data_IF_627090478045
#
_entry.id   IF_627090478045
#
_cell.length_a   1.000
_cell.length_b   1.000
_cell.length_c   1.000
_cell.angle_alpha   90.00
_cell.angle_beta   90.00
_cell.angle_gamma   90.00
#
_symmetry.space_group_name_H-M   'P 1'
#
loop_
_entity.id
_entity.type
_entity.pdbx_description
1 polymer ?
#
# COMPACT_ATOMS: atom_id res chain seq x y z
N UNK A 1 -17.17 -2.99 0.88
CA UNK A 1 -16.45 -3.83 0.96
C UNK A 1 -15.93 -3.27 -0.66
N UNK A 2 -14.18 -2.47 -1.22
CA UNK A 2 -13.93 -2.37 -2.10
C UNK A 2 -12.86 -3.26 -2.64
N UNK A 3 -13.67 -4.33 -3.39
CA UNK A 3 -12.22 -4.96 -3.56
C UNK A 3 -10.96 -4.82 -4.70
N UNK A 4 -10.05 -4.96 -5.21
CA UNK A 4 -9.28 -4.52 -5.82
C UNK A 4 -9.56 -5.01 -6.78
N UNK A 5 -10.48 -4.54 -7.92
CA UNK A 5 -11.05 -5.14 -9.13
C UNK A 5 -9.89 -4.37 -10.50
N UNK A 6 -9.21 -3.00 -9.85
CA UNK A 6 -8.31 -2.15 -11.10
C UNK A 6 -7.35 -2.05 -10.50
N UNK A 7 -5.93 -2.94 -10.65
CA UNK A 7 -4.49 -2.55 -10.31
C UNK A 7 -4.13 -1.54 -11.17
N UNK A 8 -2.84 -0.74 -10.92
CA UNK A 8 -2.36 0.36 -11.55
C UNK A 8 -0.74 -0.20 -11.01
N UNK A 9 0.01 -0.95 -12.23
CA UNK A 9 1.16 -0.83 -11.40
C UNK A 9 2.40 0.40 -12.34
N UNK A 10 2.81 0.93 -11.18
CA UNK A 10 3.91 1.91 -11.95
C UNK A 10 5.48 1.26 -12.04
N UNK A 11 5.72 1.31 -13.58
CA UNK A 11 6.96 0.38 -13.67
C UNK A 11 8.33 1.84 -13.90
N UNK A 12 9.31 1.56 -13.85
CA UNK A 12 10.51 2.46 -13.74
C UNK A 12 11.35 2.11 -14.66
N UNK A 13 11.49 0.76 -15.37
CA UNK A 13 12.59 -0.19 -16.34
C UNK A 13 13.67 -0.19 -15.45
N UNK A 14 13.60 -0.43 -14.39
CA UNK A 14 14.24 -1.23 -13.67
C UNK A 14 14.51 -2.91 -13.28
N UNK A 15 15.51 -3.15 -12.74
CA UNK A 15 15.21 -4.73 -12.24
C UNK A 15 14.09 -4.49 -11.17
N UNK A 16 13.73 -3.40 -10.74
CA UNK A 16 12.64 -3.50 -10.29
C UNK A 16 11.13 -4.21 -10.47
N UNK A 17 11.29 -3.64 -11.64
CA UNK A 17 10.08 -4.14 -12.67
C UNK A 17 9.87 -5.76 -12.31
N UNK A 18 10.44 -6.46 -12.35
CA UNK A 18 10.25 -7.96 -11.98
C UNK A 18 9.64 -8.29 -10.74
N UNK A 19 9.89 -7.62 -9.78
CA UNK A 19 9.33 -7.74 -8.24
C UNK A 19 8.20 -7.10 -8.55
N UNK A 20 7.98 -6.08 -9.30
CA UNK A 20 6.54 -5.32 -8.96
C UNK A 20 5.47 -6.29 -9.89
N UNK A 21 5.92 -6.91 -10.92
CA UNK A 21 5.16 -7.90 -11.91
C UNK A 21 4.59 -8.66 -11.21
N UNK A 22 5.52 -9.98 -10.73
CA UNK A 22 5.51 -10.56 -9.48
C UNK A 22 4.53 -10.82 -8.39
N UNK A 23 4.69 -9.84 -7.61
CA UNK A 23 3.61 -9.04 -7.06
C UNK A 23 2.42 -8.61 -7.53
N UNK A 24 2.45 -8.16 -8.24
CA UNK A 24 0.72 -7.50 -9.17
C UNK A 24 0.36 -8.89 -9.84
N UNK A 25 0.95 -9.68 -10.26
CA UNK A 25 0.61 -11.16 -10.25
C UNK A 25 0.25 -11.95 -9.38
N UNK A 26 0.70 -12.04 -8.35
CA UNK A 26 0.04 -12.18 -7.08
C UNK A 26 -0.95 -12.04 -6.91
N UNK A 27 -1.12 -10.74 -6.73
CA UNK A 27 -2.37 -9.93 -6.06
C UNK A 27 -3.64 -10.33 -6.92
N UNK A 28 -3.05 -9.95 -8.14
CA UNK A 28 -4.38 -10.00 -9.24
C UNK A 28 -4.70 -11.30 -9.15
N UNK A 29 -4.16 -12.75 -8.78
CA UNK A 29 -4.73 -14.29 -8.63
C UNK A 29 -5.49 -14.03 -7.10
N UNK A 30 -5.33 -13.46 -6.21
CA UNK A 30 -5.66 -13.67 -5.00
C UNK A 30 -6.95 -12.25 -4.13
N UNK A 31 -7.24 -11.69 -5.31
CA UNK A 31 -8.29 -10.61 -4.92
C UNK A 31 -9.02 -10.58 -6.45
N UNK A 32 -10.29 -9.90 -6.41
CA UNK A 32 -11.45 -9.96 -7.31
C UNK A 32 -10.65 -9.01 -8.24
N UNK A 33 -9.58 -9.18 -9.24
CA UNK A 33 -9.17 -8.70 -10.17
C UNK A 33 -9.39 -8.61 -11.76
N UNK A 34 -10.32 -7.51 -12.17
CA UNK A 34 -10.67 -7.66 -13.32
C UNK A 34 -9.92 -6.93 -14.29
N UNK A 35 -8.90 -5.87 -14.03
CA UNK A 35 -7.72 -5.61 -14.69
C UNK A 35 -6.63 -5.09 -14.40
N UNK A 36 -5.47 -5.55 -14.88
CA UNK A 36 -4.04 -4.84 -14.16
C UNK A 36 -3.86 -3.78 -15.24
N UNK A 37 -2.98 -2.83 -14.92
CA UNK A 37 -2.72 -2.00 -16.34
C UNK A 37 -1.24 -1.24 -15.44
N UNK A 38 -0.09 -1.59 -16.42
CA UNK A 38 0.76 -1.80 -16.46
C UNK A 38 1.93 -0.16 -16.59
N UNK A 39 1.79 0.69 -16.57
CA UNK A 39 2.40 2.09 -16.93
C UNK A 39 4.07 2.38 -16.69
N UNK A 40 4.49 2.71 -17.66
CA UNK A 40 5.85 3.21 -17.52
C UNK A 40 5.65 5.48 -17.86
N UNK A 41 5.86 5.76 -17.17
CA UNK A 41 6.47 7.41 -17.54
C UNK A 41 8.18 7.74 -17.97
N UNK A 42 7.99 7.90 -19.25
CA UNK A 42 9.41 8.16 -19.92
C UNK A 42 9.36 9.61 -19.48
N UNK A 43 10.72 10.10 -19.70
CA UNK A 43 10.96 11.77 -19.47
C UNK A 43 10.89 12.44 -20.55
N UNK A 44 10.39 13.53 -20.50
CA UNK A 44 9.98 14.39 -21.70
C UNK A 44 11.48 15.39 -21.88
N UNK A 45 12.58 15.02 -22.57
CA UNK A 45 13.46 15.58 -23.04
C UNK A 45 13.29 16.59 -23.85
N UNK A 46 13.48 17.66 -23.81
CA UNK A 46 13.52 19.03 -24.75
C UNK A 46 14.70 18.63 -25.82
N UNK A 47 14.60 18.19 -26.69
CA UNK A 47 15.28 17.65 -27.81
C UNK A 47 15.30 19.18 -28.56
N UNK A 48 16.85 19.39 -29.00
CA UNK A 48 17.33 20.83 -29.59
C UNK A 48 16.17 20.77 -31.18
N UNK A 49 16.46 21.55 -31.20
CA UNK A 49 15.48 21.71 -32.72
C UNK A 49 16.46 21.21 -34.14
N UNK A 50 17.58 21.14 -34.23
CA UNK A 50 18.16 20.31 -35.15
C UNK A 50 17.82 18.88 -34.87
N UNK A 51 17.88 17.99 -33.80
CA UNK A 51 17.46 16.50 -33.65
C UNK A 51 16.19 16.52 -33.85
N UNK A 52 15.20 17.18 -33.70
CA UNK A 52 13.84 17.31 -33.82
C UNK A 52 13.29 16.84 -35.45
N UNK A 53 14.24 18.11 -35.85
CA UNK A 53 14.11 18.28 -37.34
C UNK A 53 15.01 16.59 -37.94
N UNK A 54 16.17 16.29 -37.74
CA UNK A 54 16.38 15.56 -38.32
C UNK A 54 15.86 13.79 -37.65
N UNK A 55 15.53 13.92 -36.81
CA UNK A 55 14.78 12.41 -36.14
C UNK A 55 13.81 13.15 -35.93
N UNK A 56 12.11 13.02 -36.78
CA UNK A 56 11.49 13.45 -35.55
C UNK A 56 10.18 12.30 -34.89
N UNK A 57 10.35 11.07 -35.32
CA UNK A 57 9.55 10.01 -34.76
C UNK A 57 11.01 9.51 -33.53
N UNK A 58 11.71 9.85 -32.88
CA UNK A 58 13.10 9.50 -32.15
C UNK A 58 11.96 8.96 -30.83
N UNK A 59 11.12 9.93 -30.39
CA UNK A 59 10.46 9.89 -29.14
C UNK A 59 9.37 8.70 -29.34
N UNK A 60 8.80 8.62 -30.56
CA UNK A 60 7.60 8.00 -30.51
C UNK A 60 7.76 6.10 -31.22
N UNK A 61 9.14 6.31 -31.60
CA UNK A 61 9.98 5.10 -31.55
C UNK A 61 10.71 4.89 -30.04
N UNK A 62 11.46 5.44 -29.14
CA UNK A 62 11.40 5.35 -27.70
C UNK A 62 10.45 4.78 -26.86
N UNK A 63 9.19 5.31 -27.50
CA UNK A 63 8.13 4.92 -26.97
C UNK A 63 7.52 3.21 -27.12
N UNK A 64 8.09 2.90 -28.03
CA UNK A 64 7.66 2.04 -29.10
C UNK A 64 8.24 1.07 -28.52
N UNK A 65 10.22 0.86 -28.56
CA UNK A 65 10.71 0.35 -27.90
C UNK A 65 10.71 0.21 -26.63
N UNK A 66 10.27 0.75 -25.88
CA UNK A 66 10.18 0.69 -24.38
C UNK A 66 8.89 0.47 -23.87
N UNK A 67 7.72 0.18 -24.80
CA UNK A 67 6.21 -0.90 -24.74
C UNK A 67 6.95 -2.24 -25.14
N UNK A 68 7.99 -2.57 -25.90
CA UNK A 68 8.26 -3.82 -26.40
C UNK A 68 9.16 -4.53 -25.45
N UNK A 69 9.68 -3.97 -24.54
CA UNK A 69 10.99 -4.26 -23.56
C UNK A 69 9.64 -4.24 -22.01
N UNK A 70 8.71 -4.22 -21.98
CA UNK A 70 7.81 -4.33 -20.89
C UNK A 70 6.92 -5.28 -21.28
N UNK A 71 6.27 -5.11 -22.44
CA UNK A 71 5.73 -6.18 -22.46
C UNK A 71 6.27 -7.69 -23.06
N UNK A 72 7.65 -7.72 -22.66
CA UNK A 72 8.54 -9.34 -22.96
C UNK A 72 8.84 -9.37 -21.33
N UNK A 73 9.22 -8.67 -20.75
CA UNK A 73 9.07 -8.57 -18.68
C UNK A 73 7.72 -9.55 -18.22
N UNK A 74 6.86 -8.86 -18.81
CA UNK A 74 5.07 -8.71 -18.60
C UNK A 74 4.81 -10.29 -18.81
N UNK A 75 4.53 -10.74 -19.50
CA UNK A 75 4.83 -11.87 -20.03
C UNK A 75 5.65 -12.81 -19.96
N UNK A 76 7.35 -13.08 -19.00
CA UNK A 76 8.19 -13.62 -18.03
C UNK A 76 7.75 -13.69 -16.93
N UNK A 77 6.86 -12.92 -16.20
CA UNK A 77 6.69 -12.58 -14.75
C UNK A 77 5.12 -12.33 -14.19
N UNK A 78 4.73 -12.72 -15.31
CA UNK A 78 3.01 -12.45 -14.84
C UNK A 78 2.54 -13.20 -15.43
N UNK A 79 1.46 -14.19 -14.39
CA UNK A 79 0.59 -15.36 -15.16
C UNK A 79 -0.52 -15.44 -15.95
N UNK A 80 -0.38 -15.14 -16.93
CA UNK A 80 -1.41 -15.08 -18.05
C UNK A 80 -2.48 -16.03 -17.53
N UNK A 81 -2.68 -17.17 -17.21
CA UNK A 81 -2.94 -18.07 -17.42
C UNK A 81 -4.80 -18.22 -16.61
N UNK A 82 -4.89 -17.08 -16.14
CA UNK A 82 -6.63 -16.56 -15.94
C UNK A 82 -6.67 -15.23 -16.60
N UNK A 83 -7.50 -15.65 -17.68
CA UNK A 83 -7.74 -15.15 -18.96
C UNK A 83 -8.99 -14.40 -18.69
N UNK A 84 -9.10 -14.33 -17.62
CA UNK A 84 -10.45 -13.27 -17.13
C UNK A 84 -9.44 -11.81 -16.75
N UNK A 85 -8.66 -11.83 -16.42
CA UNK A 85 -7.91 -10.56 -16.30
C UNK A 85 -7.52 -9.69 -17.09
N UNK A 86 -7.90 -8.66 -17.61
CA UNK A 86 -7.58 -7.96 -18.71
C UNK A 86 -5.98 -7.06 -18.52
N UNK A 87 -5.12 -7.21 -19.19
CA UNK A 87 -3.69 -7.06 -19.07
C UNK A 87 -3.60 -5.73 -19.89
N UNK A 88 -3.58 -4.42 -19.67
CA UNK A 88 -3.04 -3.16 -20.47
C UNK A 88 -1.59 -2.59 -19.79
N UNK A 89 -0.95 -2.05 -21.30
CA UNK A 89 0.55 -1.96 -20.92
C UNK A 89 0.40 -0.62 -21.35
N UNK A 90 1.11 0.58 -21.26
CA UNK A 90 1.02 2.31 -21.55
C UNK A 90 2.30 2.94 -21.21
N UNK A 91 2.85 3.52 -22.20
CA UNK A 91 4.10 4.21 -22.08
C UNK A 91 4.13 5.72 -22.35
N UNK A 92 3.59 6.43 -21.21
CA UNK A 92 3.22 8.14 -21.06
C UNK A 92 4.56 8.58 -21.05
N UNK A 93 4.34 9.88 -21.78
CA UNK A 93 5.76 10.83 -21.98
C UNK A 93 5.34 12.02 -20.49
N UNK A 94 6.13 12.71 -19.84
CA UNK A 94 6.85 13.36 -18.54
C UNK A 94 7.44 13.27 -17.66
N UNK A 95 7.68 14.40 -17.32
CA UNK A 95 8.55 14.89 -16.41
C UNK A 95 8.11 14.59 -15.02
N UNK A 96 6.54 14.15 -14.31
CA UNK A 96 6.61 13.85 -13.29
C UNK A 96 5.35 12.65 -13.58
N UNK A 97 6.26 11.37 -12.80
CA UNK A 97 5.64 10.15 -13.21
C UNK A 97 4.46 9.93 -12.23
N UNK A 98 4.54 10.50 -11.13
CA UNK A 98 3.56 10.55 -9.75
C UNK A 98 2.41 11.10 -10.28
N UNK A 99 2.40 12.01 -11.41
CA UNK A 99 1.27 13.05 -11.74
C UNK A 99 0.71 12.18 -12.97
N UNK A 100 1.49 11.70 -13.44
CA UNK A 100 0.88 10.80 -14.98
C UNK A 100 0.31 9.55 -14.29
N UNK A 101 0.72 8.86 -13.26
CA UNK A 101 0.34 7.54 -12.33
C UNK A 101 -1.01 8.20 -11.72
N UNK A 102 -1.40 9.33 -10.62
CA UNK A 102 -2.35 9.88 -10.54
C UNK A 102 -3.42 10.08 -11.32
N UNK A 103 -3.34 10.61 -12.22
CA UNK A 103 -4.30 10.84 -13.29
C UNK A 103 -4.79 9.64 -13.86
N UNK A 104 -4.03 8.71 -14.62
CA UNK A 104 -4.49 7.38 -15.18
C UNK A 104 -5.06 6.76 -13.82
N UNK A 105 -4.66 6.63 -12.68
CA UNK A 105 -5.74 5.90 -11.56
C UNK A 105 -6.97 6.93 -11.50
N UNK A 106 -7.28 7.83 -11.28
CA UNK A 106 -8.56 8.78 -11.46
C UNK A 106 -9.27 8.38 -12.69
N UNK A 107 -8.52 8.11 -13.94
CA UNK A 107 -9.22 8.09 -15.29
C UNK A 107 -10.03 6.75 -15.64
N UNK A 108 -9.43 5.81 -15.17
CA UNK A 108 -9.35 4.44 -15.05
C UNK A 108 -9.99 3.71 -13.44
N UNK A 109 -10.64 5.01 -12.44
CA UNK A 109 -11.46 4.67 -11.86
C UNK A 109 -10.44 3.24 -10.93
N UNK A 110 -9.19 3.33 -10.68
CA UNK A 110 -8.77 2.20 -10.17
C UNK A 110 -8.76 1.97 -8.84
N UNK A 111 -8.47 0.90 -8.20
CA UNK A 111 -8.31 0.62 -6.52
C UNK A 111 -7.19 0.27 -6.19
N UNK A 112 -6.16 0.17 -6.82
CA UNK A 112 -4.89 0.09 -6.19
C UNK A 112 -3.53 0.48 -6.68
N UNK A 113 -2.74 1.57 -6.71
CA UNK A 113 -1.97 1.75 -7.35
C UNK A 113 -0.46 0.30 -6.36
N UNK A 114 -0.13 -0.10 -6.99
CA UNK A 114 1.41 -0.82 -6.94
C UNK A 114 2.36 -0.33 -7.30
N UNK A 115 3.67 0.12 -6.66
CA UNK A 115 4.50 1.22 -6.77
C UNK A 115 6.05 0.59 -5.61
N UNK A 116 6.88 0.48 -6.97
CA UNK A 116 8.18 -0.02 -5.92
C UNK A 116 8.63 0.72 -5.05
N UNK A 117 10.16 -0.28 -4.26
CA UNK A 117 10.78 0.42 -3.31
C UNK A 117 12.37 -0.09 -3.45
N UNK A 118 13.38 1.01 -3.86
CA UNK A 118 14.58 0.47 -4.22
C UNK A 118 15.33 -0.19 -2.37
N UNK A 119 16.17 -0.68 -2.12
CA UNK A 119 16.97 -0.84 -1.43
C UNK A 119 17.72 -0.13 -1.09
N UNK A 120 18.74 0.71 -2.25
CA UNK A 120 19.56 1.70 -2.16
C UNK A 120 19.19 3.17 -1.88
N UNK A 121 17.85 3.61 -1.77
CA UNK A 121 17.37 4.64 -1.37
C UNK A 121 17.27 4.73 -0.39
N UNK A 122 18.14 5.79 0.64
CA UNK A 122 18.01 5.67 2.20
C UNK A 122 16.50 6.17 2.60
N UNK A 123 15.60 6.68 1.64
CA UNK A 123 14.20 7.19 1.79
C UNK A 123 13.30 6.66 1.04
N UNK A 124 12.12 6.87 1.38
CA UNK A 124 11.53 6.46 0.15
C UNK A 124 11.27 7.19 -0.71
N UNK A 125 10.90 6.91 -2.50
CA UNK A 125 10.98 7.83 -3.30
C UNK A 125 10.00 8.96 -3.43
N UNK A 126 10.27 9.97 -4.13
CA UNK A 126 9.69 10.73 -4.08
C UNK A 126 8.11 10.73 -5.04
N UNK A 127 8.52 9.65 -6.00
CA UNK A 127 7.33 9.33 -6.50
C UNK A 127 6.56 8.61 -5.70
N UNK A 128 6.86 7.88 -4.44
CA UNK A 128 5.98 7.11 -3.28
C UNK A 128 5.32 7.85 -2.56
N UNK A 129 6.61 8.88 -1.99
CA UNK A 129 5.88 10.00 -1.28
C UNK A 129 4.87 11.17 -1.52
N UNK A 130 4.88 11.46 -3.24
CA UNK A 130 4.03 11.84 -3.68
C UNK A 130 2.40 10.97 -3.86
N UNK A 131 2.79 9.65 -4.12
CA UNK A 131 1.50 9.04 -4.72
C UNK A 131 0.88 8.99 -3.22
N UNK A 132 1.70 8.26 -2.03
CA UNK A 132 0.77 8.31 -0.50
C UNK A 132 0.00 9.42 -0.51
N UNK A 133 0.65 10.76 -0.50
CA UNK A 133 -0.03 11.77 0.02
C UNK A 133 -1.53 12.42 -0.95
N UNK A 134 -1.12 11.55 -2.52
CA UNK A 134 -2.44 12.44 -3.31
C UNK A 134 -3.25 11.22 -3.80
N UNK A 135 -3.06 9.78 -3.73
CA UNK A 135 -3.39 8.90 -4.50
C UNK A 135 -5.27 9.06 -3.73
N UNK A 136 -6.16 8.78 -4.65
CA UNK A 136 -7.18 8.44 -3.80
C UNK A 136 -7.85 7.22 -3.91
N UNK A 137 -7.08 6.27 -4.30
CA UNK A 137 -7.19 4.74 -4.07
C UNK A 137 -6.27 4.55 -3.03
N UNK A 138 -6.31 3.08 -3.06
CA UNK A 138 -5.12 2.16 -2.09
C UNK A 138 -4.00 2.32 -2.91
N UNK A 139 -2.61 2.43 -1.92
CA UNK A 139 -1.02 2.11 -2.48
C UNK A 139 -0.93 1.30 -1.68
N UNK A 140 -0.23 0.05 -2.71
CA UNK A 140 1.21 -0.58 -2.38
C UNK A 140 1.96 -0.50 -2.65
N UNK A 141 3.10 -0.41 -1.76
CA UNK A 141 4.21 -0.48 -1.83
C UNK A 141 5.21 -1.65 -2.11
N UNK A 142 6.25 -1.61 -2.12
CA UNK A 142 6.66 -3.46 -2.91
C UNK A 142 8.01 -3.00 -2.35
N UNK A 143 8.68 -3.84 -1.55
CA UNK A 143 10.10 -3.81 -1.83
C UNK A 143 10.89 -4.81 -2.78
N UNK A 144 12.15 -4.64 -3.19
CA UNK A 144 12.87 -5.43 -3.99
C UNK A 144 13.59 -6.67 -3.86
N UNK A 145 12.44 -7.66 -3.51
CA UNK A 145 12.66 -9.06 -3.31
C UNK A 145 11.61 -9.72 -4.32
N UNK A 146 12.32 -10.95 -4.43
CA UNK A 146 11.26 -12.21 -4.65
C UNK A 146 10.09 -12.34 -3.54
N UNK A 147 8.76 -12.77 -4.17
CA UNK A 147 7.33 -13.23 -3.14
C UNK A 147 6.88 -14.35 -3.53
N UNK A 148 7.01 -15.25 -3.20
CA UNK A 148 6.17 -16.73 -3.42
C UNK A 148 4.94 -16.61 -2.39
N UNK A 149 4.72 -16.48 -2.06
CA UNK A 149 3.36 -16.28 -0.98
C UNK A 149 3.09 -14.96 -0.15
N UNK A 150 2.10 -14.98 0.57
CA UNK A 150 1.36 -13.97 1.38
C UNK A 150 0.60 -14.94 2.35
N UNK A 151 1.03 -15.16 3.16
CA UNK A 151 0.42 -16.37 4.20
C UNK A 151 0.33 -15.67 5.58
N UNK A 152 0.74 -14.69 5.84
CA UNK A 152 0.59 -14.01 7.12
C UNK A 152 1.07 -12.40 6.90
N UNK A 153 -0.57 -11.83 7.33
CA UNK A 153 -1.45 -10.58 7.52
C UNK A 153 -0.93 -9.75 8.52
N UNK A 154 -0.19 -8.87 8.98
CA UNK A 154 -0.33 -7.86 9.85
C UNK A 154 -1.55 -6.49 9.65
N UNK A 155 -1.77 -6.27 10.16
CA UNK A 155 -2.90 -5.14 9.99
C UNK A 155 -2.69 -4.82 11.47
N UNK A 156 -2.21 -3.41 11.28
CA UNK A 156 -1.72 -2.36 12.33
C UNK A 156 -3.07 -1.37 12.41
N UNK A 157 -3.21 -1.38 13.74
CA UNK A 157 -5.03 -1.13 13.91
C UNK A 157 -4.71 0.17 15.27
N UNK A 158 -5.14 0.96 15.25
CA UNK A 158 -5.57 2.18 16.35
C UNK A 158 -7.11 2.01 16.86
N UNK A 159 -8.19 0.81 16.28
CA UNK A 159 -9.26 0.85 16.28
C UNK A 159 -10.42 1.73 15.82
N UNK A 160 -9.46 2.47 14.94
CA UNK A 160 -10.31 3.16 14.20
C UNK A 160 -11.39 2.97 13.02
N UNK A 161 -12.18 3.69 12.13
CA UNK A 161 -13.05 3.43 11.01
C UNK A 161 -12.08 2.79 10.29
N UNK A 162 -10.79 3.42 9.89
CA UNK A 162 -9.83 3.50 8.69
C UNK A 162 -9.34 2.15 8.95
N UNK A 163 -8.93 1.82 9.87
CA UNK A 163 -8.19 0.76 10.49
C UNK A 163 -9.31 -0.56 10.61
N UNK A 164 -10.20 -0.61 10.80
CA UNK A 164 -11.97 -1.64 10.57
C UNK A 164 -11.58 -1.75 8.64
N UNK A 165 -11.73 -0.67 8.28
CA UNK A 165 -11.43 -0.71 6.81
C UNK A 165 -10.08 -2.02 5.83
N UNK A 166 -9.03 -1.16 6.62
CA UNK A 166 -7.93 -2.04 6.39
C UNK A 166 -7.74 -3.59 6.83
N UNK A 167 -8.46 -3.83 7.91
CA UNK A 167 -8.75 -5.23 8.27
C UNK A 167 -9.88 -5.89 7.43
N UNK A 168 -10.61 -5.36 6.71
CA UNK A 168 -12.31 -6.07 6.25
C UNK A 168 -11.45 -5.95 4.84
N UNK A 169 -10.29 -5.62 4.38
CA UNK A 169 -9.20 -5.84 2.44
C UNK A 169 -8.43 -6.92 3.48
N UNK A 170 -7.93 -6.60 4.25
CA UNK A 170 -7.01 -8.17 4.77
C UNK A 170 -7.60 -9.34 4.86
N UNK A 171 -9.07 -9.46 5.20
CA UNK A 171 -9.99 -10.78 5.34
C UNK A 171 -10.36 -10.88 3.81
N UNK A 172 -10.58 -10.09 2.89
CA UNK A 172 -10.67 -10.58 1.62
C UNK A 172 -9.71 -10.96 0.76
N UNK A 173 -8.53 -10.70 1.09
CA UNK A 173 -7.20 -11.71 0.71
C UNK A 173 -7.36 -12.59 1.84
N UNK A 174 -7.44 -13.13 3.17
CA UNK A 174 -7.33 -14.34 3.00
C UNK A 174 -8.25 -15.28 3.13
N UNK A 175 -9.61 -14.46 2.54
CA UNK A 175 -10.73 -15.32 2.44
C UNK A 175 -10.40 -16.25 0.49
N UNK A 176 -9.98 -15.75 0.01
CA UNK A 176 -9.06 -16.23 -1.50
C UNK A 176 -8.21 -17.17 -1.25
N UNK A 177 -6.98 -16.22 -0.66
CA UNK A 177 -6.38 -17.52 -0.44
C UNK A 177 -6.62 -18.89 -0.14
N UNK A 178 -7.66 -19.08 1.34
CA UNK A 178 -8.21 -19.91 1.36
C UNK A 178 -9.16 -20.60 0.59
N UNK A 179 -9.88 -20.44 -0.60
CA UNK A 179 -10.19 -20.95 -1.45
C UNK A 179 -9.38 -21.19 -2.42
N UNK A 180 -7.93 -20.64 -2.75
CA UNK A 180 -7.23 -21.02 -3.32
C UNK A 180 -6.01 -22.31 -3.00
N UNK A 181 -6.22 -22.67 -1.41
CA UNK A 181 -5.86 -23.72 -1.14
C UNK A 181 -4.68 -23.44 -0.01
N UNK A 182 -4.63 -21.91 -0.22
CA UNK A 182 -3.11 -21.41 1.12
C UNK A 182 -4.03 -21.19 2.59
N UNK A 183 -3.57 -21.19 3.46
CA UNK A 183 -3.88 -20.89 4.95
C UNK A 183 -2.92 -19.47 5.19
N UNK A 184 -3.74 -18.00 5.45
CA UNK A 184 -3.47 -17.28 5.30
C UNK A 184 -3.99 -16.58 6.49
N UNK A 185 -3.34 -16.63 7.52
CA UNK A 185 -3.11 -15.68 9.32
C UNK A 185 -3.04 -14.64 8.85
N UNK A 186 -4.28 -14.04 9.78
CA UNK A 186 -4.40 -12.15 10.03
C UNK A 186 -4.12 -11.93 11.62
N UNK A 187 -2.95 -11.16 11.25
CA UNK A 187 -2.31 -10.41 13.02
C UNK A 187 -2.96 -9.06 13.44
N UNK A 188 -3.88 -8.66 14.13
CA UNK A 188 -4.79 -7.56 14.19
C UNK A 188 -3.86 -6.97 15.18
N UNK A 189 -2.50 -6.61 15.51
CA UNK A 189 -1.36 -5.47 16.17
C UNK A 189 -2.15 -4.32 16.69
N UNK A 190 -2.33 -4.15 17.81
CA UNK A 190 -2.48 -2.72 18.49
C UNK A 190 -1.23 -2.39 18.98
N UNK A 191 -0.56 -1.63 19.26
CA UNK A 191 0.15 -0.59 19.67
C UNK A 191 -0.46 0.30 20.94
N UNK A 192 -0.13 -0.12 22.12
CA UNK A 192 0.19 0.90 22.88
C UNK A 192 0.95 1.68 23.81
N UNK A 193 0.37 3.02 24.46
CA UNK A 193 1.61 3.75 25.11
C UNK A 193 0.75 4.09 26.89
N UNK A 194 1.56 4.48 27.82
CA UNK A 194 1.63 4.89 28.81
C UNK A 194 1.30 6.18 28.98
N UNK A 195 0.56 7.16 29.22
CA UNK A 195 0.41 8.54 28.96
C UNK A 195 1.17 9.72 29.56
N UNK A 196 1.60 10.47 29.16
CA UNK A 196 2.13 11.19 29.79
C UNK A 196 1.12 11.91 31.35
N UNK A 197 1.96 11.71 32.42
CA UNK A 197 1.47 11.94 33.27
C UNK A 197 0.56 11.41 34.07
N UNK A 198 1.16 9.66 33.81
CA UNK A 198 0.66 8.41 34.55
C UNK A 198 1.29 8.73 36.09
N UNK A 199 2.35 9.40 36.39
CA UNK A 199 3.04 9.49 38.06
C UNK A 199 2.14 10.46 38.40
N UNK A 200 0.74 10.85 38.49
CA UNK A 200 -0.27 11.85 38.80
C UNK A 200 -1.52 10.67 39.76
N UNK A 201 -1.33 9.60 39.16
CA UNK A 201 -2.16 8.31 39.25
C UNK A 201 -2.03 7.72 40.63
N UNK A 202 -0.79 7.81 40.98
CA UNK A 202 -0.09 7.37 42.13
C UNK A 202 -0.04 5.69 42.03
N UNK A 203 0.43 5.40 40.38
CA UNK A 203 0.90 4.37 40.20
C UNK A 203 2.31 4.07 39.49
N UNK A 204 2.81 3.23 39.56
CA UNK A 204 3.95 2.91 38.82
C UNK A 204 4.39 2.74 37.14
N UNK A 205 4.83 2.85 36.53
CA UNK A 205 4.53 3.06 34.99
C UNK A 205 4.27 1.31 34.45
N UNK A 206 5.17 0.41 34.88
CA UNK A 206 4.33 -0.84 34.76
C UNK A 206 3.01 -1.01 35.21
N UNK A 207 2.46 -1.06 36.21
CA UNK A 207 1.11 -0.52 36.24
C UNK A 207 0.05 -0.21 35.56
N UNK A 208 0.90 1.36 35.40
CA UNK A 208 -0.36 1.75 34.22
C UNK A 208 -0.05 0.89 32.72
N UNK A 209 1.10 0.29 32.35
CA UNK A 209 1.18 -0.34 31.47
C UNK A 209 0.16 -1.33 31.40
N UNK A 210 0.13 -2.24 32.68
CA UNK A 210 -1.28 -3.24 32.55
C UNK A 210 -2.65 -3.11 32.08
N UNK A 211 -3.04 -1.33 33.12
CA UNK A 211 -4.12 -0.83 33.16
C UNK A 211 -4.14 -0.56 31.21
N UNK A 212 -3.49 -0.28 30.95
CA UNK A 212 -3.40 0.31 29.27
C UNK A 212 -3.45 -1.10 27.81
N UNK A 213 -2.95 -1.87 28.75
CA UNK A 213 -2.98 -3.44 28.00
C UNK A 213 -4.61 -4.20 28.34
N UNK A 214 -5.21 -3.79 29.47
CA UNK A 214 -6.46 -4.55 29.36
C UNK A 214 -7.49 -3.83 28.53
N UNK A 215 -7.13 -2.34 28.55
CA UNK A 215 -8.08 -1.53 28.10
C UNK A 215 -7.98 -1.43 26.67
N UNK A 216 -6.48 -1.66 26.25
CA UNK A 216 -6.72 -2.25 24.63
C UNK A 216 -7.34 -3.91 24.38
N UNK A 217 -7.49 -4.54 25.11
CA UNK A 217 -7.89 -5.90 25.34
C UNK A 217 -9.83 -5.78 24.87
N UNK A 218 -10.20 -4.48 25.68
CA UNK A 218 -11.56 -4.46 25.93
C UNK A 218 -12.03 -3.47 24.54
N UNK A 219 -11.09 -2.56 24.26
CA UNK A 219 -11.72 -1.87 22.64
C UNK A 219 -11.26 -2.76 21.99
N UNK A 220 -10.35 -3.65 21.52
CA UNK A 220 -10.38 -5.17 20.63
C UNK A 220 -11.64 -6.01 20.33
N UNK A 221 -12.03 -6.32 21.51
CA UNK A 221 -13.49 -6.86 21.52
C UNK A 221 -14.33 -6.22 21.00
N UNK A 222 -14.27 -5.08 21.02
CA UNK A 222 -15.97 -4.03 20.69
C UNK A 222 -15.67 -3.60 19.33
N UNK A 223 -14.17 -3.93 18.55
CA UNK A 223 -13.93 -3.38 17.72
C UNK A 223 -14.33 -4.46 16.92
N UNK A 224 -13.47 -5.69 17.07
CA UNK A 224 -14.02 -7.06 16.08
C UNK A 224 -15.32 -7.41 16.12
N UNK A 225 -16.19 -7.76 16.79
CA UNK A 225 -17.52 -7.44 17.17
C UNK A 225 -18.48 -6.76 16.09
N UNK A 226 -17.96 -5.92 15.71
CA UNK A 226 -18.44 -5.26 14.32
C UNK A 226 -17.98 -5.77 13.23
N UNK A 227 -16.65 -6.49 12.63
CA UNK A 227 -16.56 -6.90 11.66
C UNK A 227 -16.91 -8.41 11.11
N UNK A 228 -17.55 -8.41 10.24
CA UNK A 228 -17.69 -9.63 9.86
C UNK A 228 -15.91 -10.54 9.13
N UNK A 229 -15.80 -11.31 9.71
CA UNK A 229 -14.54 -12.08 10.04
C UNK A 229 -14.69 -13.17 8.54
N UNK A 230 -15.56 -13.45 8.20
CA UNK A 230 -15.95 -14.22 7.38
C UNK A 230 -15.26 -16.12 7.44
N UNK A 231 -15.60 -16.26 8.71
CA UNK A 231 -14.87 -17.23 9.73
C UNK A 231 -13.03 -17.66 9.29
N UNK A 232 -12.47 -16.35 8.93
CA UNK A 232 -11.28 -16.39 9.21
C UNK A 232 -11.00 -16.08 10.77
N UNK A 233 -9.82 -17.11 10.95
CA UNK A 233 -9.34 -16.58 12.72
C UNK A 233 -8.72 -14.97 12.48
N UNK A 234 -8.68 -14.24 13.30
CA UNK A 234 -7.64 -12.78 13.30
C UNK A 234 -7.37 -13.36 14.54
N UNK A 235 -5.83 -13.17 14.59
CA UNK A 235 -5.19 -13.22 15.99
C UNK A 235 -4.83 -11.87 16.47
N UNK A 236 -4.95 -11.41 17.68
CA UNK A 236 -4.80 -10.17 18.19
C UNK A 236 -3.36 -9.85 18.87
N UNK A 237 -2.43 -9.30 18.72
CA UNK A 237 -1.99 -8.81 19.05
C UNK A 237 -1.18 -7.60 19.73
N UNK A 238 -0.52 -7.37 20.85
CA UNK A 238 -0.68 -5.79 21.98
C UNK A 238 0.61 -6.10 22.43
N UNK A 239 1.05 -5.04 21.61
CA UNK A 239 2.60 -4.59 22.11
C UNK A 239 2.40 -3.37 22.81
N UNK A 240 3.92 -2.77 23.78
CA UNK A 240 3.74 -1.92 24.79
C UNK A 240 4.66 -1.23 24.04
N UNK A 241 4.72 0.27 23.68
CA UNK A 241 5.73 1.49 23.38
C UNK A 241 5.67 1.72 24.07
N UNK A 242 7.40 1.42 24.36
CA UNK A 242 8.31 2.28 25.89
C UNK A 242 8.74 3.60 25.18
N UNK A 243 9.36 3.43 24.19
CA UNK A 243 9.96 4.67 23.60
C UNK A 243 9.39 5.66 22.52
N UNK A 244 8.40 5.48 22.78
CA UNK A 244 7.62 7.18 21.56
C UNK A 244 7.76 6.13 20.26
N UNK A 245 7.75 5.17 19.81
CA UNK A 245 8.20 5.14 18.75
C UNK A 245 7.39 3.67 18.27
N UNK A 246 5.77 4.07 17.64
CA UNK A 246 5.07 2.69 17.84
C UNK A 246 5.77 2.66 16.21
N UNK A 247 5.85 3.05 15.21
CA UNK A 247 6.25 2.59 13.74
C UNK A 247 7.18 1.35 14.21
N UNK A 248 8.44 1.89 15.09
CA UNK A 248 9.55 0.16 15.24
C UNK A 248 8.80 -0.81 16.27
N UNK A 249 7.71 -0.50 16.86
CA UNK A 249 7.30 -1.92 17.45
C UNK A 249 6.21 -2.24 16.52
N UNK A 250 5.86 -1.85 15.90
CA UNK A 250 4.77 -2.59 14.41
C UNK A 250 6.29 -3.34 13.49
N UNK A 251 6.83 -2.54 12.90
CA UNK A 251 8.07 -3.27 12.15
C UNK A 251 8.97 -4.34 12.75
N UNK A 252 9.57 -4.30 13.97
CA UNK A 252 10.15 -5.40 14.89
C UNK A 252 9.05 -6.56 15.01
N UNK A 253 7.75 -6.41 15.82
CA UNK A 253 6.77 -7.28 15.40
C UNK A 253 6.61 -7.79 14.44
N UNK A 254 6.36 -7.50 13.13
CA UNK A 254 6.46 -8.08 11.65
C UNK A 254 7.67 -8.81 11.36
N UNK A 255 8.62 -8.68 11.76
CA UNK A 255 9.97 -9.01 10.85
C UNK A 255 9.89 -10.32 11.96
N UNK A 256 9.76 -9.92 13.57
CA UNK A 256 9.99 -11.46 14.54
C UNK A 256 8.94 -12.42 14.07
N UNK A 257 7.44 -11.89 13.27
CA UNK A 257 6.38 -13.15 13.23
C UNK A 257 6.75 -13.21 11.84
N UNK A 258 7.67 -13.14 10.76
CA UNK A 258 7.71 -13.23 9.36
C UNK A 258 6.61 -12.67 8.58
N UNK A 259 6.08 -11.50 8.80
CA UNK A 259 4.82 -10.66 8.51
C UNK A 259 5.21 -11.04 6.91
N UNK A 260 4.44 -11.38 5.94
CA UNK A 260 4.34 -10.80 4.45
C UNK A 260 4.00 -9.91 3.79
N UNK A 261 3.23 -9.02 4.67
CA UNK A 261 2.21 -7.59 4.57
C UNK A 261 1.98 -7.33 5.60
N UNK A 262 2.30 -5.69 5.32
CA UNK A 262 1.86 -4.86 6.62
C UNK A 262 0.46 -3.90 6.24
N UNK A 263 -0.47 -4.40 6.81
CA UNK A 263 -1.66 -3.32 6.17
C UNK A 263 -2.10 -2.30 7.53
N UNK A 264 -2.38 -1.48 6.74
CA UNK A 264 -2.75 -0.12 7.46
C UNK A 264 -3.78 0.87 7.04
N UNK A 265 -4.50 1.50 7.83
CA UNK A 265 -5.50 2.55 7.02
C UNK A 265 -4.64 4.04 7.05
N UNK A 266 -5.29 4.52 5.88
CA UNK A 266 -4.49 5.85 5.28
C UNK A 266 -4.69 7.00 6.06
N UNK A 267 -5.52 7.11 7.11
CA UNK A 267 -5.82 7.76 8.65
C UNK A 267 -5.82 6.81 10.22
N UNK A 268 -5.88 7.60 11.08
CA UNK A 268 -6.37 7.37 12.64
C UNK A 268 -7.01 7.90 13.15
N UNK A 269 -7.17 7.42 14.29
CA UNK A 269 -7.77 8.49 15.40
C UNK A 269 -7.17 9.29 15.41
N UNK A 270 -6.20 9.78 15.68
CA UNK A 270 -5.54 10.75 15.58
C UNK A 270 -5.40 12.28 14.74
N UNK A 271 -5.96 11.53 13.30
CA UNK A 271 -5.64 12.98 11.98
C UNK A 271 -7.32 13.37 12.67
N UNK A 272 -7.03 14.05 13.54
CA UNK A 272 -8.40 15.60 13.26
C UNK A 272 -8.36 16.24 12.37
N UNK A 273 -8.23 16.45 11.37
CA UNK A 273 -8.44 17.19 9.98
C UNK A 273 -8.75 16.91 8.77
N UNK A 274 -9.69 17.17 7.95
CA UNK A 274 -9.20 16.31 6.46
C UNK A 274 -8.13 17.22 5.83
N UNK A 275 -7.71 17.79 6.09
CA UNK A 275 -6.27 18.31 5.41
C UNK A 275 -5.21 17.51 5.35
N UNK A 276 -5.15 16.43 6.37
CA UNK A 276 -3.94 15.82 6.05
C UNK A 276 -3.99 14.31 5.33
N UNK A 277 -4.10 14.31 4.55
CA UNK A 277 -4.17 13.07 3.42
C UNK A 277 -3.58 11.57 4.29
N UNK A 278 -2.84 12.09 4.77
CA UNK A 278 -1.97 10.77 5.47
C UNK A 278 -1.50 10.81 6.72
N UNK A 279 -2.12 9.54 7.97
CA UNK A 279 -1.78 9.68 9.02
C UNK A 279 -0.27 9.52 9.25
N UNK A 280 0.50 10.59 10.76
CA UNK A 280 1.54 10.22 10.97
C UNK A 280 2.33 9.14 10.94
N UNK A 281 1.65 8.02 11.48
CA UNK A 281 2.24 6.74 11.32
C UNK A 281 2.79 5.81 10.16
N UNK A 282 1.45 6.06 9.57
CA UNK A 282 1.55 5.79 7.72
C UNK A 282 2.19 6.19 7.33
N UNK A 283 2.57 7.82 7.68
CA UNK A 283 4.06 8.53 6.56
C UNK A 283 5.21 8.43 7.21
N UNK A 284 5.53 7.48 8.87
CA UNK A 284 6.52 7.19 9.19
C UNK A 284 7.06 5.38 8.65
N UNK A 285 5.36 4.97 8.59
CA UNK A 285 6.44 3.26 7.95
C UNK A 285 6.64 3.99 6.28
N UNK A 286 5.90 5.04 5.91
CA UNK A 286 6.65 4.28 4.13
C UNK A 286 7.88 5.01 4.50
N UNK A 287 8.42 6.44 5.26
CA UNK A 287 9.30 6.62 5.37
C UNK A 287 10.40 5.80 5.81
N UNK A 288 10.37 4.96 6.19
CA UNK A 288 11.05 3.88 6.65
C UNK A 288 11.58 3.19 5.62
N UNK A 289 13.09 2.05 5.57
CA UNK A 289 13.33 1.16 5.22
C UNK A 289 13.27 0.08 5.21
N UNK A 290 11.93 -0.68 4.41
CA UNK A 290 11.27 -1.97 5.44
C UNK A 290 11.18 -2.94 4.41
N UNK A 291 11.70 -4.14 4.40
CA UNK A 291 11.82 -5.68 3.61
C UNK A 291 10.67 -6.33 3.26
N UNK A 292 9.59 -5.51 4.09
CA UNK A 292 8.18 -6.05 3.80
C UNK A 292 6.98 -5.25 3.46
N UNK A 293 6.08 -5.46 2.29
CA UNK A 293 5.64 -4.58 1.53
C UNK A 293 4.23 -4.39 2.57
N UNK A 294 4.04 -2.68 2.09
CA UNK A 294 2.82 -2.00 2.85
C UNK A 294 1.98 -1.86 2.12
N UNK A 295 0.46 -1.90 2.34
CA UNK A 295 -0.71 -1.54 1.86
C UNK A 295 -1.09 -0.74 2.87
N UNK A 296 -1.35 0.60 2.21
CA UNK A 296 -2.11 1.19 2.41
C UNK A 296 -3.57 1.77 1.89
N UNK A 297 -4.70 1.10 3.21
CA UNK A 297 -5.85 1.18 2.54
C UNK A 297 -6.97 2.73 2.49
N UNK A 298 -7.66 3.05 1.55
CA UNK A 298 -8.02 4.23 1.14
C UNK A 298 -9.60 3.78 1.07
N UNK A 299 -10.88 3.79 1.67
CA UNK A 299 -11.75 3.82 0.95
C UNK A 299 -12.06 4.73 -0.04
N UNK A 300 -12.43 4.42 -1.23
CA UNK A 300 -12.44 5.86 -2.59
C UNK A 300 -13.41 6.95 -2.73
N UNK A 301 -14.05 7.15 -1.70
CA UNK A 301 -15.55 7.89 -1.61
C UNK A 301 -15.33 8.87 -0.54
N UNK A 302 -14.10 8.59 0.02
CA UNK A 302 -13.61 10.08 1.58
C UNK A 302 -12.66 11.09 0.61
N UNK A 303 -11.74 11.07 -0.55
CA UNK A 303 -11.63 12.40 -1.10
C UNK A 303 -12.60 12.79 -2.47
N UNK A 304 -13.74 12.66 -2.56
CA UNK A 304 -14.24 13.49 -3.49
C UNK A 304 -14.53 14.99 -3.40
N UNK A 305 -14.65 15.07 -2.28
CA UNK A 305 -15.11 16.92 -1.41
C UNK A 305 -13.60 17.35 -1.43
N UNK A 306 -12.27 16.45 -1.06
CA UNK A 306 -11.08 17.10 -0.97
C UNK A 306 -10.31 17.77 -2.73
N UNK A 307 -11.10 16.85 -3.21
CA UNK A 307 -10.69 17.13 -5.20
C UNK A 307 -11.44 18.39 -5.60
N UNK A 308 -12.52 18.43 -5.09
CA UNK A 308 -13.81 19.51 -5.60
C UNK A 308 -12.94 21.02 -5.01
N UNK A 309 -12.50 20.96 -3.41
CA UNK A 309 -11.90 21.82 -3.00
C UNK A 309 -10.69 22.47 -3.86
N UNK A 310 -9.64 21.35 -4.00
CA UNK A 310 -8.26 21.72 -4.82
C UNK A 310 -8.51 22.23 -6.37
N UNK A 311 -9.95 21.74 -6.90
CA UNK A 311 -10.46 23.17 -8.34
C UNK A 311 -10.59 23.67 -8.31
N UNK A 312 -10.91 24.48 -6.67
CA UNK A 312 -11.34 25.87 -6.44
C UNK A 312 -10.37 26.70 -6.81
N UNK A 313 -8.79 26.23 -6.27
CA UNK A 313 -7.47 26.98 -5.65
C UNK A 313 -7.17 27.20 -7.04
#
# INVERSE_FOLDING_TARGET
MYPFKKILVALDATSMDEALIQFASFLAHNTPAESVHFVNVIKSTQLPSSLKKEFPNLMEAAIQDRKKMLEKIIIEHFDMTNHEIKVKISVEQGNLPSKHVLKLAEKHNIDAIVVGRKKKLKNSSVVTQRLARRATCSLLIVPEKEYTNMNRIMVATDFSKESATALQEAIVVAERGTHAGQDVEIICHHVYQVPIGYHYTGKSYDECGDVMQKNAKKQYRAFIDKIDTQGIEIKPLFSWDRNDNVVAVIYEKALQMDVNCIVIGGKGKSASTDFFPIGTNTERLISRDTEIPLLIVRPKHVNAGLMEMLQKI
#
